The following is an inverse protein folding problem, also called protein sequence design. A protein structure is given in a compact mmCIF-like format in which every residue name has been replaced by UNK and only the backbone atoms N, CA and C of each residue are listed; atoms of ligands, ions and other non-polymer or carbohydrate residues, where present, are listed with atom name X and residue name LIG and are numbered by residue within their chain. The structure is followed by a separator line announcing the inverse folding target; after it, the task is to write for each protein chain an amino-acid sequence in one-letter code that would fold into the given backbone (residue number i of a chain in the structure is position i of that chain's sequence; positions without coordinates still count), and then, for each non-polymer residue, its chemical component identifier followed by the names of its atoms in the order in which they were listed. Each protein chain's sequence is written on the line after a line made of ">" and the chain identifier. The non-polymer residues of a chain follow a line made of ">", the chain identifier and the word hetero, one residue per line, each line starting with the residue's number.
data_IF_758351576110
#
_entry.id   IF_758351576110
#
_cell.length_a   1.000
_cell.length_b   1.000
_cell.length_c   1.000
_cell.angle_alpha   90.00
_cell.angle_beta   90.00
_cell.angle_gamma   90.00
#
_symmetry.space_group_name_H-M   'P 1'
#
loop_
_entity.id
_entity.type
_entity.pdbx_description
1 polymer ?
#
# COMPACT_ATOMS: atom_id res chain seq x y z
N UNK A 1 14.35 -7.42 11.20
CA UNK A 1 13.70 -8.36 9.84
C UNK A 1 12.22 -8.05 10.45
N UNK A 2 11.25 -7.05 9.82
CA UNK A 2 9.75 -7.22 9.80
C UNK A 2 9.35 -8.31 8.89
N UNK A 3 7.66 -8.63 9.27
CA UNK A 3 7.42 -9.75 8.29
C UNK A 3 7.09 -9.13 6.90
N UNK A 4 7.53 -7.68 6.54
CA UNK A 4 7.36 -6.73 5.33
C UNK A 4 8.38 -7.55 4.62
N UNK A 5 9.62 -7.37 4.80
CA UNK A 5 10.57 -8.16 4.06
C UNK A 5 10.77 -9.29 3.19
N UNK A 6 10.55 -10.15 4.01
CA UNK A 6 10.75 -11.39 3.31
C UNK A 6 9.57 -11.67 2.31
N UNK A 7 8.28 -11.42 3.18
CA UNK A 7 6.98 -11.26 2.22
C UNK A 7 6.96 -10.68 0.78
N UNK A 8 7.59 -9.28 0.51
CA UNK A 8 8.52 -8.50 -0.67
C UNK A 8 9.15 -8.98 -1.38
N UNK A 9 10.38 -9.95 -1.09
CA UNK A 9 11.08 -10.66 -1.42
C UNK A 9 10.77 -11.93 -1.80
N UNK A 10 9.61 -12.77 -1.07
CA UNK A 10 8.76 -14.00 -1.70
C UNK A 10 8.03 -14.03 -2.85
N UNK A 11 7.48 -12.31 -2.77
CA UNK A 11 6.48 -11.97 -4.22
C UNK A 11 7.15 -12.04 -5.73
N UNK A 12 8.36 -11.69 -4.96
CA UNK A 12 9.64 -11.18 -6.25
C UNK A 12 10.15 -12.57 -6.56
N UNK A 13 10.11 -13.71 -5.66
CA UNK A 13 10.83 -14.98 -6.09
C UNK A 13 9.72 -15.77 -7.47
N UNK A 14 8.34 -15.56 -6.59
CA UNK A 14 7.74 -16.14 -7.05
C UNK A 14 6.74 -15.48 -8.24
N UNK A 15 7.31 -14.46 -8.83
CA UNK A 15 7.21 -13.77 -10.17
C UNK A 15 5.88 -13.34 -9.50
N UNK A 16 5.06 -12.68 -8.66
CA UNK A 16 3.82 -12.14 -8.10
C UNK A 16 3.54 -10.73 -9.26
N UNK A 17 2.33 -10.29 -9.33
CA UNK A 17 2.23 -9.01 -9.96
C UNK A 17 1.75 -8.01 -9.04
N UNK A 18 1.46 -8.18 -7.89
CA UNK A 18 1.02 -7.62 -6.80
C UNK A 18 1.30 -7.81 -5.34
N UNK A 19 1.51 -7.32 -4.40
CA UNK A 19 1.30 -7.62 -3.13
C UNK A 19 0.09 -6.97 -2.36
N UNK A 20 -0.91 -7.66 -1.70
CA UNK A 20 -1.89 -7.62 -0.66
C UNK A 20 -1.67 -7.18 0.18
N UNK A 21 -1.45 -6.13 0.50
CA UNK A 21 -0.94 -5.66 2.23
C UNK A 21 -2.30 -5.46 3.24
N UNK A 22 -2.35 -6.37 4.11
CA UNK A 22 -3.36 -6.39 4.99
C UNK A 22 -3.36 -5.42 6.01
N UNK A 23 -4.28 -4.36 6.34
CA UNK A 23 -3.97 -3.65 7.54
C UNK A 23 -5.30 -3.46 8.27
N UNK A 24 -5.29 -3.58 9.84
CA UNK A 24 -6.15 -4.23 10.64
C UNK A 24 -6.75 -2.13 11.38
N UNK A 25 -7.92 -2.14 10.84
CA UNK A 25 -8.51 -0.67 11.26
C UNK A 25 -8.26 0.60 11.08
N UNK A 26 -7.58 0.51 9.78
CA UNK A 26 -7.00 1.02 8.70
C UNK A 26 -7.09 0.98 7.33
N UNK A 27 -7.94 1.53 6.37
CA UNK A 27 -8.39 1.20 5.46
C UNK A 27 -7.45 1.76 4.06
N UNK A 28 -6.38 2.39 4.23
CA UNK A 28 -5.58 2.44 3.17
C UNK A 28 -4.40 3.69 4.15
N UNK A 29 -3.60 4.50 3.40
CA UNK A 29 -2.13 5.45 3.70
C UNK A 29 -2.97 6.84 3.67
N UNK A 30 -2.99 7.54 4.58
CA UNK A 30 -3.69 8.81 4.50
C UNK A 30 -2.66 9.86 4.98
N UNK A 31 -3.08 11.08 4.72
CA UNK A 31 -2.20 12.61 4.80
C UNK A 31 -2.25 12.50 6.00
N UNK A 32 -2.49 11.55 7.37
CA UNK A 32 -2.71 12.64 8.54
C UNK A 32 -3.21 11.06 9.44
N UNK A 33 -2.91 10.64 10.82
CA UNK A 33 -3.69 10.18 11.29
C UNK A 33 -5.52 10.34 11.67
N UNK A 34 -5.81 9.37 10.86
CA UNK A 34 -7.48 9.99 10.83
C UNK A 34 -8.43 9.48 12.10
N UNK A 35 -7.53 8.85 13.43
CA UNK A 35 -8.13 8.88 14.85
C UNK A 35 -7.79 10.51 15.51
N UNK A 36 -7.07 11.12 15.03
CA UNK A 36 -6.36 12.39 15.23
C UNK A 36 -6.78 13.83 14.97
N UNK A 37 -7.21 13.30 13.16
CA UNK A 37 -6.90 14.53 12.30
C UNK A 37 -8.23 14.23 11.38
N UNK A 38 -9.32 14.81 11.71
CA UNK A 38 -10.40 14.90 10.97
C UNK A 38 -10.84 15.23 9.93
N UNK A 39 -9.68 16.07 9.45
CA UNK A 39 -9.40 16.50 7.58
C UNK A 39 -8.42 15.32 7.01
N UNK A 40 -7.94 14.41 7.82
CA UNK A 40 -7.34 13.22 7.12
C UNK A 40 -7.93 12.44 5.81
N UNK A 41 -6.75 12.80 4.49
CA UNK A 41 -7.92 12.05 3.34
C UNK A 41 -6.87 11.04 2.92
N UNK A 42 -7.68 10.26 2.32
CA UNK A 42 -7.24 8.42 2.04
C UNK A 42 -6.62 9.19 0.48
N UNK A 43 -5.47 8.27 0.89
CA UNK A 43 -4.75 8.31 -0.69
C UNK A 43 -5.44 7.23 -1.56
N UNK A 44 -5.73 7.32 -2.91
CA UNK A 44 -5.99 6.60 -3.33
C UNK A 44 -5.15 5.55 -4.19
N UNK A 45 -3.95 6.24 -4.77
CA UNK A 45 -2.83 6.21 -5.20
C UNK A 45 -1.49 6.75 -4.70
N UNK A 46 -0.42 6.42 -4.54
CA UNK A 46 0.87 6.65 -4.43
C UNK A 46 2.08 6.23 -5.33
N UNK A 47 2.66 6.88 -5.68
CA UNK A 47 4.37 6.57 -6.09
C UNK A 47 5.24 6.27 -4.98
N UNK A 48 6.23 5.03 -4.63
CA UNK A 48 6.46 4.65 -4.36
C UNK A 48 7.81 6.12 -3.24
N UNK A 49 8.21 7.22 -4.15
CA UNK A 49 8.70 8.45 -4.08
C UNK A 49 8.01 9.28 -3.25
N UNK A 50 6.85 9.51 -3.21
CA UNK A 50 5.62 10.06 -2.46
C UNK A 50 5.65 9.30 -0.90
N UNK A 51 5.89 8.38 -1.28
CA UNK A 51 5.63 7.13 0.14
C UNK A 51 6.77 7.60 0.79
N UNK A 52 8.18 7.71 0.34
CA UNK A 52 9.14 8.09 0.84
C UNK A 52 9.54 9.06 1.50
N UNK A 53 9.41 10.35 0.47
CA UNK A 53 9.77 11.76 0.27
C UNK A 53 8.89 12.34 1.65
N UNK A 54 7.08 12.07 1.87
CA UNK A 54 5.94 12.30 2.87
C UNK A 54 6.36 11.41 4.58
N UNK A 55 7.42 10.54 4.62
CA UNK A 55 7.53 9.52 5.44
C UNK A 55 6.17 8.83 6.14
N UNK A 56 6.08 8.38 4.70
CA UNK A 56 4.07 8.10 5.09
C UNK A 56 4.75 6.19 5.59
N UNK A 57 4.62 6.02 6.71
CA UNK A 57 4.78 4.89 7.41
C UNK A 57 3.77 3.76 6.90
N UNK A 58 3.98 3.11 5.61
CA UNK A 58 3.17 2.14 5.02
C UNK A 58 3.27 0.70 5.53
N UNK A 59 4.75 0.55 5.49
CA UNK A 59 5.76 -0.87 5.69
C UNK A 59 7.33 -0.35 6.03
N UNK A 60 7.71 -1.42 6.49
CA UNK A 60 9.16 -1.47 6.80
C UNK A 60 9.81 -0.99 5.47
N UNK A 61 10.97 0.04 5.77
CA UNK A 61 11.14 1.10 5.00
C UNK A 61 12.04 -0.35 3.53
N UNK A 62 12.69 -0.78 4.38
CA UNK A 62 13.76 -1.78 3.32
C UNK A 62 12.84 -2.66 2.18
N UNK A 63 11.76 -3.12 2.93
CA UNK A 63 10.62 -3.64 2.18
C UNK A 63 9.88 -3.09 1.02
N UNK A 64 9.93 -1.62 1.57
CA UNK A 64 9.65 -0.45 0.59
C UNK A 64 10.01 -0.24 -0.57
N UNK A 65 11.58 -0.42 -0.43
CA UNK A 65 12.56 0.06 -1.65
C UNK A 65 12.91 -1.24 -2.05
N UNK A 66 13.06 -2.51 -1.69
CA UNK A 66 12.61 -3.77 -2.67
C UNK A 66 11.58 -3.58 -3.23
N UNK A 67 10.71 -3.17 -3.13
CA UNK A 67 8.87 -3.58 -4.15
C UNK A 67 9.23 -2.30 -4.76
N UNK A 68 9.94 -1.21 -4.74
CA UNK A 68 10.01 0.29 -5.87
C UNK A 68 11.43 -0.59 -6.89
N UNK A 69 12.28 -0.93 -6.40
CA UNK A 69 13.73 -1.07 -7.35
C UNK A 69 13.24 -2.30 -8.21
N UNK A 70 12.39 -3.07 -8.01
CA UNK A 70 11.37 -4.10 -8.75
C UNK A 70 9.75 -3.80 -9.41
N UNK A 71 10.24 -2.67 -9.16
CA UNK A 71 8.40 -2.12 -9.85
C UNK A 71 7.13 -3.21 -9.31
N UNK A 72 7.37 -3.72 -8.27
CA UNK A 72 6.50 -4.34 -7.46
C UNK A 72 5.32 -4.33 -7.18
N UNK A 73 4.02 -3.78 -7.59
CA UNK A 73 3.08 -2.72 -7.13
C UNK A 73 2.40 -3.00 -4.97
N UNK A 74 2.11 -2.72 -4.89
CA UNK A 74 1.64 -2.84 -3.15
C UNK A 74 -0.33 -2.37 -3.10
N UNK A 75 -1.06 -3.27 -2.57
CA UNK A 75 -2.31 -2.69 -2.25
C UNK A 75 -2.96 -2.97 -1.01
N UNK A 76 -2.87 -1.67 -0.06
CA UNK A 76 -2.82 -1.21 1.56
C UNK A 76 -4.45 -0.98 1.46
N UNK A 77 -5.16 -2.50 2.01
CA UNK A 77 -6.82 -2.07 1.95
C UNK A 77 -7.06 -2.82 4.01
N UNK A 78 -8.40 -2.34 3.86
CA UNK A 78 -8.54 -2.78 5.73
C UNK A 78 -9.06 -4.18 5.04
N UNK A 79 -8.29 -5.01 6.29
CA UNK A 79 -8.99 -6.67 6.45
C UNK A 79 -10.52 -7.20 6.93
N UNK A 80 -10.89 -6.42 7.49
CA UNK A 80 -12.28 -6.31 8.29
C UNK A 80 -13.31 -6.10 7.36
N UNK A 81 -13.25 -6.00 6.24
CA UNK A 81 -14.28 -5.29 5.13
C UNK A 81 -14.12 -6.59 4.09
N UNK A 82 -15.54 -7.34 4.64
CA UNK A 82 -15.10 -8.54 3.46
C UNK A 82 -15.58 -8.01 1.96
N UNK A 83 -15.16 -8.89 1.21
CA UNK A 83 -14.80 -8.94 -0.43
C UNK A 83 -13.52 -7.76 -0.71
N UNK A 84 -12.93 -7.15 -0.12
CA UNK A 84 -11.81 -6.43 -0.27
C UNK A 84 -10.82 -7.08 -1.80
N UNK A 85 -10.43 -8.01 -0.66
CA UNK A 85 -9.07 -9.12 -1.77
C UNK A 85 -9.80 -9.29 -3.01
N UNK A 86 -11.22 -9.81 -3.16
CA UNK A 86 -11.89 -9.85 -4.45
C UNK A 86 -11.90 -8.55 -5.55
N UNK A 87 -12.68 -7.43 -4.67
CA UNK A 87 -12.47 -6.30 -5.45
C UNK A 87 -11.19 -5.50 -6.05
N UNK A 88 -10.15 -5.74 -5.16
CA UNK A 88 -8.67 -5.37 -5.70
C UNK A 88 -8.49 -6.16 -6.79
N UNK A 89 -8.57 -7.37 -7.00
CA UNK A 89 -8.30 -8.28 -7.99
C UNK A 89 -8.81 -8.12 -9.54
N UNK A 90 -9.99 -7.34 -9.20
CA UNK A 90 -11.33 -7.00 -10.26
C UNK A 90 -10.80 -5.71 -10.63
N UNK A 91 -9.92 -4.46 -9.89
CA UNK A 91 -9.55 -3.80 -10.49
C UNK A 91 -9.92 -2.40 -9.99
N UNK A 92 -10.70 -3.09 -8.69
CA UNK A 92 -11.96 -1.90 -7.95
C UNK A 92 -10.89 -0.83 -7.36
N UNK A 93 -11.34 0.48 -6.90
CA UNK A 93 -11.15 1.32 -5.81
C UNK A 93 -10.95 1.03 -4.65
N UNK A 94 -10.10 -0.17 -3.98
CA UNK A 94 -10.38 -0.78 -2.96
C UNK A 94 -8.65 -0.07 -1.91
N UNK A 95 -9.12 0.60 -1.27
CA UNK A 95 -7.83 0.88 -0.30
C UNK A 95 -6.42 2.51 -0.74
N UNK A 96 -5.49 2.14 -0.78
CA UNK A 96 -4.15 2.73 -1.13
C UNK A 96 -3.34 1.87 -2.64
N UNK A 97 -3.20 2.07 -3.59
CA UNK A 97 -2.43 1.69 -3.95
C UNK A 97 -1.26 2.35 -4.24
N UNK A 98 0.00 1.34 -4.06
CA UNK A 98 1.56 1.64 -4.44
C UNK A 98 2.34 1.33 -5.48
N UNK A 99 2.86 1.93 -6.04
CA UNK A 99 3.17 1.56 -7.57
C UNK A 99 3.93 2.46 -8.38
N UNK A 100 4.43 1.49 -9.16
CA UNK A 100 5.24 2.73 -10.52
C UNK A 100 4.14 3.29 -11.31
N UNK A 101 4.78 4.73 -11.72
CA UNK A 101 3.38 5.77 -12.81
C UNK A 101 2.34 5.93 -12.04
N UNK A 102 2.44 5.55 -10.42
CA UNK A 102 1.09 6.48 -9.72
C UNK A 102 1.07 7.96 -9.76
N UNK A 103 0.04 8.45 -9.59
CA UNK A 103 -0.15 9.66 -9.40
C UNK A 103 -0.73 10.37 -8.16
N UNK A 104 0.05 10.56 -7.28
CA UNK A 104 -0.81 11.28 -6.43
C UNK A 104 -2.64 11.67 -6.44
N UNK A 105 -3.08 11.15 -5.76
CA UNK A 105 -4.44 11.17 -5.60
C UNK A 105 -5.49 10.77 -4.73
N UNK A 106 -6.16 11.47 -3.77
CA UNK A 106 -6.68 11.42 -2.50
C UNK A 106 -7.93 11.51 -3.26
N UNK A 107 -8.75 10.61 -2.11
CA UNK A 107 -10.10 10.51 -1.89
C UNK A 107 -10.71 11.42 -0.55
#
# INVERSE_FOLDING_TARGET
>A
VTTDYPSVQRALELQCDAILAAKHGVDGVYTADPKKHTDAKRYRSLSYDDVISQDLRVMDQSAMLLARDHHLPIHLFNFDKPGCIKAICLGEDVGTYVGPGAALELV
#
